data_IF_522982989330
#
_entry.id   IF_522982989330
#
_cell.length_a   1.000
_cell.length_b   1.000
_cell.length_c   1.000
_cell.angle_alpha   90.00
_cell.angle_beta   90.00
_cell.angle_gamma   90.00
#
_symmetry.space_group_name_H-M   'P 1'
#
loop_
_entity.id
_entity.type
_entity.pdbx_description
1 polymer ?
#
# COMPACT_ATOMS: atom_id res chain seq x y z
N UNK A 1 -84.72 -15.33 3.54
CA UNK A 1 -84.04 -15.79 3.25
C UNK A 1 -82.52 -15.33 2.57
N UNK A 2 -82.05 -14.87 3.33
CA UNK A 2 -80.26 -13.75 2.89
C UNK A 2 -79.04 -15.47 2.18
N UNK A 3 -78.84 -14.91 1.19
CA UNK A 3 -77.49 -15.77 0.24
C UNK A 3 -77.07 -14.17 0.06
N UNK A 4 -75.75 -14.02 0.47
CA UNK A 4 -74.27 -13.53 -0.09
C UNK A 4 -73.20 -13.42 1.21
N UNK A 5 -73.08 -14.30 1.64
CA UNK A 5 -71.82 -14.31 3.03
C UNK A 5 -70.55 -15.71 1.99
N UNK A 6 -69.34 -14.95 1.62
CA UNK A 6 -67.93 -15.66 1.13
C UNK A 6 -67.57 -15.50 -0.15
N UNK A 7 -67.59 -14.46 -0.91
CA UNK A 7 -66.31 -14.65 -1.97
C UNK A 7 -65.83 -13.25 -1.61
N UNK A 8 -64.36 -13.50 -0.77
CA UNK A 8 -63.40 -12.40 -0.71
C UNK A 8 -62.79 -12.56 0.40
N UNK A 9 -61.37 -13.44 -0.25
CA UNK A 9 -60.47 -12.50 0.73
C UNK A 9 -59.65 -13.63 -0.02
N UNK A 10 -59.38 -13.08 -1.34
CA UNK A 10 -57.94 -13.79 -2.06
C UNK A 10 -57.48 -12.44 -2.47
N UNK A 11 -56.52 -11.91 -1.62
CA UNK A 11 -55.71 -10.42 -1.87
C UNK A 11 -54.48 -10.02 -1.60
N UNK A 12 -53.20 -10.93 -2.15
CA UNK A 12 -52.21 -9.92 -1.87
C UNK A 12 -51.23 -10.31 -0.12
N UNK A 13 -50.78 -11.40 -0.38
CA UNK A 13 -49.73 -12.03 0.02
C UNK A 13 -48.69 -11.26 -1.26
N UNK A 14 -48.73 -10.04 -1.24
CA UNK A 14 -47.28 -9.56 -2.27
C UNK A 14 -46.41 -10.20 -1.26
N UNK A 15 -45.46 -10.92 -2.18
CA UNK A 15 -44.47 -11.94 -1.72
C UNK A 15 -43.65 -10.71 -1.84
N UNK A 16 -42.92 -9.92 -1.01
CA UNK A 16 -41.50 -8.93 -0.30
C UNK A 16 -40.67 -9.90 0.03
N UNK A 17 -40.14 -11.22 -0.80
CA UNK A 17 -38.79 -11.39 -1.21
C UNK A 17 -38.27 -10.40 -1.78
N UNK A 18 -38.11 -9.05 -1.61
CA UNK A 18 -37.00 -8.01 -2.09
C UNK A 18 -35.85 -9.00 -1.78
N UNK A 19 -35.05 -8.77 -2.95
CA UNK A 19 -33.75 -9.55 -3.36
C UNK A 19 -33.12 -8.55 -2.54
N UNK A 20 -32.56 -9.29 -1.20
CA UNK A 20 -31.58 -8.75 -0.29
C UNK A 20 -30.34 -9.35 -1.17
N UNK A 21 -29.94 -8.51 -1.94
CA UNK A 21 -28.55 -8.37 -3.10
C UNK A 21 -27.85 -8.20 -1.79
N UNK A 22 -26.37 -9.58 -1.31
CA UNK A 22 -25.68 -9.19 -0.69
C UNK A 22 -24.96 -7.87 -0.95
N UNK A 23 -24.84 -6.44 -0.11
CA UNK A 23 -24.10 -5.67 0.04
C UNK A 23 -22.90 -6.02 -0.80
N UNK A 24 -22.47 -6.49 -1.96
CA UNK A 24 -20.98 -6.77 -2.45
C UNK A 24 -20.10 -5.75 -1.35
N UNK A 25 -19.51 -6.19 -0.50
CA UNK A 25 -18.54 -4.96 0.20
C UNK A 25 -17.57 -4.85 -0.97
N UNK A 26 -17.84 -3.03 -1.16
CA UNK A 26 -16.32 -2.60 -1.89
C UNK A 26 -15.23 -3.21 -1.76
N UNK A 27 -13.93 -3.12 -2.73
CA UNK A 27 -13.11 -2.94 -2.47
C UNK A 27 -11.98 -1.50 -2.96
N UNK A 28 -10.92 -1.23 -2.15
CA UNK A 28 -10.14 -0.33 -2.97
C UNK A 28 -8.61 -1.43 -3.31
N UNK A 29 -8.24 -0.95 -4.57
CA UNK A 29 -7.37 -2.06 -4.81
C UNK A 29 -6.34 -1.13 -5.38
N UNK A 30 -5.21 -0.28 -5.10
CA UNK A 30 -4.56 0.17 -5.95
C UNK A 30 -3.00 0.17 -6.92
N UNK A 31 -3.17 -0.06 -7.98
CA UNK A 31 -2.01 -0.70 -8.75
C UNK A 31 -1.05 1.25 -8.60
N UNK A 32 0.11 0.70 -8.10
CA UNK A 32 1.20 1.76 -7.91
C UNK A 32 2.24 1.69 -9.03
N UNK A 33 2.72 3.09 -9.76
CA UNK A 33 3.81 2.97 -10.75
C UNK A 33 4.43 4.33 -10.34
N UNK A 34 5.97 3.99 -9.77
CA UNK A 34 6.44 4.97 -9.41
C UNK A 34 8.03 4.67 -10.52
N UNK A 35 8.07 5.85 -10.65
CA UNK A 35 8.83 6.59 -11.38
C UNK A 35 9.91 7.72 -10.83
N UNK A 36 11.67 7.48 -11.23
CA UNK A 36 12.20 7.97 -10.40
C UNK A 36 13.39 8.79 -11.30
N UNK A 37 13.86 9.85 -10.98
CA UNK A 37 14.98 10.58 -11.38
C UNK A 37 15.91 11.29 -10.39
N UNK A 38 17.05 10.79 -10.53
CA UNK A 38 18.17 11.35 -10.11
C UNK A 38 19.30 12.61 -10.43
N UNK A 39 18.92 13.67 -10.12
CA UNK A 39 20.13 14.71 -10.18
C UNK A 39 21.24 14.48 -9.17
N UNK A 40 22.03 15.74 -9.79
CA UNK A 40 23.32 15.34 -8.37
C UNK A 40 23.02 15.67 -7.01
N UNK A 41 21.90 16.80 -6.70
CA UNK A 41 21.32 17.30 -5.28
C UNK A 41 19.69 16.79 -5.00
N UNK A 42 19.08 15.88 -5.87
CA UNK A 42 17.80 15.65 -5.59
C UNK A 42 17.52 14.23 -6.49
N UNK A 43 16.58 13.82 -5.43
CA UNK A 43 15.96 12.62 -6.32
C UNK A 43 14.02 13.12 -6.46
N UNK A 44 13.69 12.96 -7.30
CA UNK A 44 12.65 13.19 -7.87
C UNK A 44 11.48 11.81 -8.18
N UNK A 45 10.55 11.19 -7.01
CA UNK A 45 9.95 10.27 -7.54
C UNK A 45 8.65 11.01 -7.61
N UNK A 46 8.30 10.43 -9.10
CA UNK A 46 6.80 10.44 -9.19
C UNK A 46 5.89 9.31 -9.23
N UNK A 47 4.91 9.29 -8.68
CA UNK A 47 4.13 8.46 -7.75
C UNK A 47 2.57 8.22 -8.87
N UNK A 48 2.67 7.26 -9.15
CA UNK A 48 0.64 7.24 -9.78
C UNK A 48 -0.01 6.26 -9.31
N UNK A 49 -0.98 6.50 -8.92
CA UNK A 49 -2.11 5.54 -8.45
C UNK A 49 -3.01 5.45 -9.42
N UNK A 50 -3.95 4.17 -9.36
CA UNK A 50 -4.49 4.03 -10.14
C UNK A 50 -5.66 2.81 -9.24
N UNK A 51 -7.14 3.09 -9.59
CA UNK A 51 -7.94 3.11 -8.54
C UNK A 51 -7.95 1.36 -9.19
N UNK A 52 -8.02 -0.15 -8.96
CA UNK A 52 -8.59 -1.05 -10.24
C UNK A 52 -9.53 -1.77 -8.98
N UNK A 53 -10.15 -1.23 -7.91
CA UNK A 53 -11.15 -1.86 -7.01
C UNK A 53 -12.27 -1.51 -7.50
N UNK A 54 -12.96 -1.45 -6.81
CA UNK A 54 -14.52 -1.74 -7.28
C UNK A 54 -15.26 -0.67 -6.40
N UNK A 55 -14.79 0.23 -5.59
CA UNK A 55 -15.12 1.28 -4.78
C UNK A 55 -14.35 2.50 -4.76
N UNK A 56 -14.67 3.94 -4.18
CA UNK A 56 -14.05 5.01 -4.37
C UNK A 56 -13.02 4.90 -3.03
N UNK A 57 -11.60 5.38 -3.14
CA UNK A 57 -10.97 5.72 -2.53
C UNK A 57 -11.14 7.33 -1.96
N UNK A 58 -11.40 7.63 -0.70
CA UNK A 58 -11.27 9.42 -0.34
C UNK A 58 -10.05 9.40 0.22
N UNK A 59 -9.73 10.75 0.08
CA UNK A 59 -8.22 11.48 1.06
C UNK A 59 -7.19 10.86 1.15
N UNK A 60 -6.84 10.73 -0.20
CA UNK A 60 -5.27 9.48 -0.59
C UNK A 60 -4.40 10.18 -0.38
N UNK A 61 -3.38 10.27 0.23
CA UNK A 61 -2.16 10.54 0.49
C UNK A 61 -0.96 9.69 0.46
N UNK A 62 0.23 10.01 -0.01
CA UNK A 62 1.14 9.09 0.02
C UNK A 62 2.45 9.27 0.71
N UNK A 63 2.45 8.51 1.92
CA UNK A 63 3.72 9.44 2.91
C UNK A 63 4.90 8.18 2.28
N UNK A 64 6.32 8.99 1.70
CA UNK A 64 7.29 8.37 1.20
C UNK A 64 8.38 8.44 2.49
N UNK A 65 9.59 7.25 2.50
CA UNK A 65 10.33 7.79 3.10
C UNK A 65 11.99 6.96 2.07
N UNK A 66 12.72 7.87 2.35
CA UNK A 66 13.85 7.75 1.05
C UNK A 66 14.84 8.04 2.11
N UNK A 67 16.09 7.24 2.00
CA UNK A 67 17.01 7.42 3.24
C UNK A 67 16.68 7.97 4.58
N UNK A 68 17.18 8.68 5.10
CA UNK A 68 16.41 10.02 6.51
C UNK A 68 15.53 10.64 6.14
N UNK A 69 14.96 10.81 4.94
CA UNK A 69 14.17 12.07 4.57
C UNK A 69 12.48 11.32 4.99
N UNK A 70 11.82 12.02 5.28
CA UNK A 70 10.50 11.58 5.11
C UNK A 70 9.56 12.76 4.49
N UNK A 71 8.35 12.50 3.54
CA UNK A 71 7.71 13.61 2.88
C UNK A 71 6.19 13.53 2.70
N UNK A 72 5.68 13.72 2.64
CA UNK A 72 3.80 13.41 2.72
C UNK A 72 3.05 14.57 1.90
N UNK A 73 2.75 13.60 1.26
CA UNK A 73 1.78 14.70 0.01
C UNK A 73 0.87 13.99 -0.46
N UNK A 74 -0.58 14.96 -0.25
CA UNK A 74 -1.44 14.40 -0.66
C UNK A 74 -2.00 14.59 -2.14
N UNK A 75 -2.40 13.62 -2.48
CA UNK A 75 -3.00 13.35 -3.82
C UNK A 75 -4.25 13.75 -4.45
N UNK A 76 -5.14 13.35 -3.90
CA UNK A 76 -6.18 13.93 -4.30
C UNK A 76 -7.52 13.36 -3.29
N UNK A 77 -8.55 13.82 -3.30
CA UNK A 77 -9.59 14.26 -2.58
C UNK A 77 -10.44 13.10 -2.83
N UNK A 78 -10.38 12.45 -3.84
CA UNK A 78 -11.53 11.28 -4.29
C UNK A 78 -10.28 10.47 -5.60
N UNK A 79 -10.57 9.11 -5.91
CA UNK A 79 -10.19 8.56 -7.12
C UNK A 79 -11.25 7.50 -6.84
N UNK A 80 -12.45 7.29 -8.01
CA UNK A 80 -13.22 6.75 -8.35
C UNK A 80 -12.65 5.20 -9.06
N UNK A 81 -13.15 4.00 -9.13
CA UNK A 81 -12.60 2.94 -9.77
C UNK A 81 -12.43 3.30 -11.12
N UNK A 82 -11.37 2.68 -11.98
CA UNK A 82 -10.61 3.02 -13.03
C UNK A 82 -9.71 4.28 -12.89
N UNK A 83 -10.10 5.13 -12.09
CA UNK A 83 -9.32 6.15 -11.84
C UNK A 83 -8.00 6.20 -11.70
N UNK A 84 -7.02 7.44 -11.86
CA UNK A 84 -5.64 7.28 -11.29
C UNK A 84 -5.51 9.20 -10.93
N UNK A 85 -4.57 9.26 -9.89
CA UNK A 85 -4.14 10.04 -9.64
C UNK A 85 -2.36 10.42 -9.48
N UNK A 86 -2.08 11.17 -9.69
CA UNK A 86 -0.67 11.82 -9.42
C UNK A 86 0.14 12.75 -8.87
N UNK A 87 1.29 12.13 -7.94
CA UNK A 87 1.79 13.46 -7.98
C UNK A 87 3.46 13.17 -7.56
N UNK A 88 4.03 14.58 -7.27
CA UNK A 88 5.75 14.04 -7.55
C UNK A 88 5.82 14.36 -6.14
N UNK A 89 7.43 13.86 -5.56
CA UNK A 89 7.82 13.65 -4.18
C UNK A 89 9.49 13.79 -4.36
N UNK A 90 9.74 14.84 -3.96
CA UNK A 90 11.34 15.45 -4.17
C UNK A 90 11.94 15.02 -2.99
N UNK A 91 13.27 14.68 -2.89
CA UNK A 91 14.39 14.27 -1.51
C UNK A 91 15.89 15.13 -1.98
N UNK A 92 16.27 15.19 -0.97
CA UNK A 92 17.68 15.82 -1.16
C UNK A 92 18.46 15.13 -0.91
N UNK A 93 19.52 14.89 -2.10
CA UNK A 93 20.44 13.69 -2.10
C UNK A 93 22.09 14.30 -1.17
N UNK A 94 22.23 13.87 -0.59
CA UNK A 94 23.40 13.98 0.45
C UNK A 94 24.97 14.04 -0.96
N UNK A 95 25.44 14.81 -0.87
CA UNK A 95 26.90 14.59 -1.13
C UNK A 95 27.72 13.32 -1.19
N UNK A 96 27.84 12.46 -2.77
CA UNK A 96 28.58 11.67 -2.22
C UNK A 96 27.80 10.02 -2.49
N UNK A 97 26.47 10.59 -1.84
CA UNK A 97 25.77 9.15 -2.18
C UNK A 97 25.70 8.46 -3.67
N UNK A 98 25.65 6.62 -3.16
CA UNK A 98 26.11 5.94 -4.53
C UNK A 98 25.36 4.60 -3.94
N UNK A 99 25.11 3.71 -5.23
CA UNK A 99 24.39 2.51 -5.10
C UNK A 99 22.72 2.54 -5.05
N UNK A 100 22.37 1.30 -4.53
CA UNK A 100 20.78 1.35 -4.79
C UNK A 100 20.12 1.55 -3.38
N UNK A 101 19.55 2.55 -3.41
CA UNK A 101 18.42 2.50 -2.08
C UNK A 101 17.09 2.44 -2.02
N UNK A 102 16.66 1.87 -1.03
CA UNK A 102 15.29 1.52 -0.92
C UNK A 102 14.13 2.90 -1.04
N UNK A 103 13.20 3.43 -2.00
CA UNK A 103 12.34 4.40 -1.81
C UNK A 103 11.19 3.61 -1.12
N UNK A 104 10.52 3.72 0.02
CA UNK A 104 9.44 3.25 0.97
C UNK A 104 8.01 4.16 0.36
N UNK A 105 7.11 3.78 -0.09
CA UNK A 105 5.53 4.38 -0.03
C UNK A 105 4.76 3.82 0.71
N UNK A 106 4.05 4.58 1.60
CA UNK A 106 2.72 4.08 2.08
C UNK A 106 1.58 5.31 1.62
N UNK A 107 0.50 4.49 1.06
CA UNK A 107 -0.94 4.77 0.23
C UNK A 107 -1.78 4.61 1.83
N UNK A 108 -2.55 5.84 2.07
CA UNK A 108 -3.32 6.10 3.39
C UNK A 108 -4.29 6.53 2.29
N UNK A 109 -5.67 6.19 3.04
CA UNK A 109 -6.56 6.37 2.09
C UNK A 109 -8.26 5.74 3.39
N UNK A 110 -9.18 6.32 2.63
CA UNK A 110 -10.23 6.62 2.71
C UNK A 110 -11.42 5.19 2.56
N UNK A 111 -11.80 3.82 3.31
CA UNK A 111 -13.11 3.58 2.29
C UNK A 111 -14.53 4.50 2.71
N UNK A 112 -15.55 4.12 1.92
CA UNK A 112 -17.09 5.16 1.77
C UNK A 112 -17.47 5.41 3.51
N UNK A 113 -17.33 4.16 3.88
CA UNK A 113 -17.32 4.27 5.45
C UNK A 113 -16.65 5.13 6.63
N UNK A 114 -15.75 5.74 5.93
CA UNK A 114 -14.55 6.28 6.56
C UNK A 114 -13.58 5.76 7.54
N UNK A 115 -13.77 4.35 7.03
CA UNK A 115 -12.58 3.25 7.64
C UNK A 115 -11.02 4.17 7.07
N UNK A 116 -9.49 4.99 7.73
CA UNK A 116 -8.73 5.15 6.78
C UNK A 116 -7.95 3.42 6.93
N UNK A 117 -7.64 3.52 6.02
CA UNK A 117 -6.85 1.82 5.67
C UNK A 117 -5.25 2.24 5.24
N UNK A 118 -4.11 1.21 5.36
CA UNK A 118 -2.64 2.04 4.63
C UNK A 118 -2.21 0.98 3.68
N UNK A 119 -1.61 1.05 2.74
CA UNK A 119 -0.87 0.09 1.70
C UNK A 119 0.51 0.56 1.56
N UNK A 120 1.15 -0.11 1.09
CA UNK A 120 2.36 -0.25 0.95
C UNK A 120 3.22 -0.38 -0.25
N UNK A 121 4.32 0.36 -0.58
CA UNK A 121 4.97 -0.50 -1.77
C UNK A 121 6.78 0.07 -1.66
N UNK A 122 6.99 -0.52 -1.80
CA UNK A 122 8.74 -0.47 -2.04
C UNK A 122 9.70 -0.46 -3.46
N UNK A 123 10.35 0.51 -3.67
CA UNK A 123 10.86 0.98 -4.76
C UNK A 123 12.58 1.35 -4.68
N UNK A 124 13.35 0.70 -5.70
CA UNK A 124 14.86 0.98 -5.50
C UNK A 124 14.90 2.50 -6.27
N UNK A 125 15.74 3.39 -5.89
CA UNK A 125 16.30 4.26 -6.10
C UNK A 125 17.97 3.81 -6.62
N UNK A 126 18.17 3.79 -7.86
CA UNK A 126 19.64 3.70 -8.51
C UNK A 126 20.45 5.14 -8.77
N UNK A 127 21.36 5.76 -7.60
CA UNK A 127 22.32 6.60 -7.70
C UNK A 127 24.09 6.15 -8.21
N UNK A 128 24.11 6.94 -9.59
CA UNK A 128 25.63 6.30 -10.23
C UNK A 128 25.75 5.02 -10.30
N UNK A 129 26.98 4.59 -10.08
CA UNK A 129 27.19 2.93 -9.69
C UNK A 129 26.30 2.44 -8.99
N UNK A 130 25.82 1.33 -9.49
CA UNK A 130 25.41 0.48 -8.65
C UNK A 130 26.58 -0.11 -7.94
N UNK A 131 26.44 -0.41 -7.01
CA UNK A 131 27.32 -0.41 -5.46
C UNK A 131 27.58 -2.19 -5.76
N UNK A 132 28.30 -3.10 -5.77
CA UNK A 132 28.38 -4.33 -5.75
C UNK A 132 27.42 -4.76 -4.42
N UNK A 133 26.78 -5.96 -4.72
CA UNK A 133 25.85 -6.13 -3.88
C UNK A 133 26.91 -6.95 -2.47
N UNK A 134 27.14 -6.26 -1.58
CA UNK A 134 27.94 -7.04 -0.48
C UNK A 134 27.44 -7.81 0.82
N UNK A 135 25.93 -7.94 0.76
CA UNK A 135 25.03 -8.65 1.58
C UNK A 135 24.29 -9.74 1.29
N UNK A 136 23.58 -10.83 1.07
CA UNK A 136 22.74 -11.64 0.93
C UNK A 136 21.82 -11.35 1.87
N UNK A 137 20.88 -11.54 1.45
CA UNK A 137 19.40 -11.59 1.90
C UNK A 137 18.32 -12.61 1.83
N UNK A 138 18.33 -13.49 2.45
CA UNK A 138 17.29 -15.08 2.60
C UNK A 138 15.89 -14.53 3.22
N UNK A 139 14.61 -15.09 3.06
CA UNK A 139 13.48 -14.92 3.49
C UNK A 139 13.09 -16.41 3.77
N UNK A 140 12.66 -16.74 4.39
CA UNK A 140 11.86 -17.82 4.93
C UNK A 140 10.58 -17.23 5.99
N UNK A 141 9.56 -18.83 6.10
CA UNK A 141 8.55 -18.25 6.42
C UNK A 141 8.85 -19.06 7.93
N UNK A 142 8.25 -18.62 9.18
CA UNK A 142 8.80 -18.50 10.23
C UNK A 142 7.68 -19.91 10.89
N UNK A 143 7.94 -19.59 12.19
CA UNK A 143 7.15 -21.42 13.16
C UNK A 143 5.62 -20.49 12.97
N UNK A 144 5.64 -19.46 13.08
CA UNK A 144 4.04 -18.44 14.14
C UNK A 144 3.65 -17.96 12.51
N UNK A 145 2.42 -17.87 12.90
CA UNK A 145 1.60 -17.21 11.71
C UNK A 145 1.72 -15.64 11.97
N UNK A 146 2.26 -15.45 10.33
CA UNK A 146 2.37 -13.93 10.21
C UNK A 146 4.00 -13.88 10.60
N UNK A 147 4.90 -14.68 10.92
CA UNK A 147 6.34 -14.76 11.07
C UNK A 147 7.19 -15.00 10.04
N UNK A 148 8.03 -13.85 9.31
CA UNK A 148 9.25 -13.89 8.51
C UNK A 148 10.16 -14.17 9.06
N UNK A 149 11.35 -15.07 9.04
CA UNK A 149 12.59 -15.33 9.52
C UNK A 149 13.52 -14.23 8.39
N UNK A 150 14.19 -13.81 8.59
CA UNK A 150 15.70 -13.29 6.99
C UNK A 150 16.81 -12.81 7.67
N UNK A 151 17.31 -13.97 7.01
CA UNK A 151 18.74 -14.31 6.88
C UNK A 151 19.68 -13.11 6.12
N UNK A 152 20.40 -12.91 7.26
CA UNK A 152 21.53 -11.65 6.28
C UNK A 152 23.15 -11.91 5.94
N UNK A 153 23.61 -12.09 5.18
CA UNK A 153 25.13 -12.81 5.41
C UNK A 153 25.61 -12.20 4.36
N UNK A 154 26.89 -11.27 5.19
CA UNK A 154 27.76 -10.77 4.35
C UNK A 154 28.86 -11.49 3.44
N UNK A 155 28.99 -11.27 2.46
CA UNK A 155 29.79 -11.77 1.30
C UNK A 155 31.08 -11.98 1.55
N UNK A 156 31.72 -10.57 1.87
CA UNK A 156 32.80 -10.64 2.31
C UNK A 156 33.43 -10.49 4.12
N UNK A 157 34.43 -11.07 4.73
CA UNK A 157 34.75 -11.33 5.89
C UNK A 157 35.37 -9.88 6.25
N UNK A 158 35.57 -9.01 5.40
CA UNK A 158 36.09 -7.55 6.01
C UNK A 158 34.69 -6.60 6.61
N UNK A 159 33.51 -6.98 6.09
CA UNK A 159 32.53 -6.83 6.61
C UNK A 159 32.50 -6.37 8.20
N UNK A 160 33.19 -5.16 8.99
CA UNK A 160 32.82 -4.90 10.47
C UNK A 160 31.49 -5.01 11.08
N UNK A 161 30.26 -4.58 10.08
CA UNK A 161 29.24 -4.25 10.68
C UNK A 161 27.89 -4.00 9.91
N UNK A 162 26.84 -5.25 9.80
CA UNK A 162 25.64 -4.95 9.33
C UNK A 162 24.26 -4.24 9.74
N UNK A 163 23.73 -3.02 9.15
CA UNK A 163 22.71 -2.60 9.76
C UNK A 163 21.52 -2.95 9.14
N UNK A 164 20.54 -2.81 10.26
CA UNK A 164 19.07 -3.35 9.58
C UNK A 164 17.98 -2.18 9.93
N UNK A 165 17.55 -1.96 8.88
CA UNK A 165 16.70 -0.57 9.24
C UNK A 165 15.04 -1.43 8.69
N UNK A 166 14.65 -1.42 9.22
CA UNK A 166 12.74 -1.97 9.10
C UNK A 166 11.70 -0.75 8.80
N UNK A 167 11.54 -1.12 7.46
CA UNK A 167 10.14 -0.21 7.06
C UNK A 167 8.66 -0.86 6.99
N UNK A 168 8.69 -0.69 8.46
CA UNK A 168 7.24 -1.67 8.13
C UNK A 168 6.08 -1.16 8.98
N UNK A 169 4.56 -1.26 9.10
CA UNK A 169 3.60 -0.86 9.99
C UNK A 169 3.86 -1.21 11.22
N UNK A 170 3.42 0.13 12.17
CA UNK A 170 3.49 0.10 13.59
C UNK A 170 3.39 -1.70 14.19
N UNK A 171 2.10 -2.71 13.83
CA UNK A 171 1.97 -3.43 14.29
C UNK A 171 3.02 -5.01 13.75
N UNK A 172 4.58 -4.36 13.16
CA UNK A 172 4.78 -5.43 12.91
C UNK A 172 6.28 -5.24 13.83
N UNK A 173 6.41 -6.28 14.55
CA UNK A 173 7.80 -6.14 15.07
C UNK A 173 9.06 -6.98 14.29
N UNK A 174 9.91 -6.23 14.56
CA UNK A 174 11.57 -6.80 13.94
C UNK A 174 12.75 -6.78 15.50
N UNK A 175 12.71 -8.24 14.98
CA UNK A 175 13.73 -8.61 16.61
C UNK A 175 14.53 -9.66 15.81
N UNK A 176 15.85 -9.50 16.20
CA UNK A 176 17.15 -10.38 16.26
C UNK A 176 16.53 -11.24 16.56
N UNK A 177 16.90 -12.87 15.98
CA UNK A 177 16.84 -14.05 16.53
C UNK A 177 18.44 -14.80 17.28
N UNK A 178 18.12 -14.37 18.32
CA UNK A 178 19.13 -14.89 19.81
C UNK A 178 19.35 -15.75 19.43
#
# INVERSE_FOLDING_TARGET
>A
MLKNILQSIVLCIAVCTGLISPAAAGQVTFEISTTTQVTDDRVLAAVKLTNRGTETAHQVSVQAVFNKGQQSVFIAKQIDPGQSAQADIAFDLAQGMQGSLPLYLAINYQHADAIGVSSASLAVVNIGRSAETLVDVTAAKGKRLGEVIVQVEAKDTGIAKVELTGHGPEDLSIEPLV
#
